data_IF_857770361014
#
_entry.id   IF_857770361014
#
_cell.length_a   1.000
_cell.length_b   1.000
_cell.length_c   1.000
_cell.angle_alpha   90.00
_cell.angle_beta   90.00
_cell.angle_gamma   90.00
#
_symmetry.space_group_name_H-M   'P 1'
#
loop_
_entity.id
_entity.type
_entity.pdbx_description
1 polymer ?
#
# COMPACT_ATOMS: atom_id res chain seq x y z
N UNK A 1 9.93 8.45 6.84
CA UNK A 1 10.21 6.69 7.23
C UNK A 1 8.89 6.26 7.79
N UNK A 2 8.50 4.76 7.83
CA UNK A 2 7.52 4.22 8.82
C UNK A 2 7.82 4.30 9.78
N UNK A 3 6.80 4.55 10.74
CA UNK A 3 5.98 4.29 11.61
C UNK A 3 6.37 3.22 12.37
N UNK A 4 6.63 2.59 13.75
CA UNK A 4 6.38 1.71 14.50
C UNK A 4 5.50 1.50 15.77
N UNK A 5 4.87 1.20 15.89
CA UNK A 5 3.76 0.73 17.37
C UNK A 5 3.95 -0.84 17.70
N UNK A 6 4.40 -0.90 18.70
CA UNK A 6 4.15 -1.93 19.51
C UNK A 6 3.10 -2.45 19.90
N UNK A 7 2.43 -3.46 19.72
CA UNK A 7 1.50 -4.13 20.52
C UNK A 7 1.61 -4.19 22.37
N UNK A 8 0.44 -3.67 22.86
CA UNK A 8 0.77 -3.31 23.79
C UNK A 8 0.44 -5.00 24.64
N UNK A 9 1.61 -5.39 25.49
CA UNK A 9 1.37 -6.73 25.64
C UNK A 9 0.19 -7.56 26.22
N UNK A 10 -1.09 -6.67 27.26
CA UNK A 10 -1.96 -7.76 27.59
C UNK A 10 -2.48 -7.67 26.24
N UNK A 11 -2.35 -7.61 25.09
CA UNK A 11 -3.19 -8.00 24.28
C UNK A 11 -2.66 -8.70 22.99
N UNK A 12 -1.48 -8.69 23.20
CA UNK A 12 -0.46 -9.33 22.29
C UNK A 12 -0.47 -11.12 22.61
N UNK A 13 -0.65 -11.77 21.78
CA UNK A 13 -1.07 -13.27 21.21
C UNK A 13 0.41 -13.44 21.02
N UNK A 14 1.10 -12.79 20.35
CA UNK A 14 2.69 -13.50 19.92
C UNK A 14 3.64 -12.49 20.60
N UNK A 15 5.04 -13.00 20.46
CA UNK A 15 6.17 -12.31 21.39
C UNK A 15 7.09 -11.05 20.80
N UNK A 16 6.41 -10.91 19.47
CA UNK A 16 6.88 -9.68 18.75
C UNK A 16 5.52 -9.66 18.03
N UNK A 17 4.77 -8.59 18.30
CA UNK A 17 3.42 -7.78 17.20
C UNK A 17 3.82 -6.33 17.60
N UNK A 18 4.16 -5.81 16.44
CA UNK A 18 4.14 -4.26 15.74
C UNK A 18 3.26 -4.34 14.71
N UNK A 19 2.80 -2.93 14.84
CA UNK A 19 2.03 -2.09 13.68
C UNK A 19 2.77 -1.05 13.18
N UNK A 20 2.51 -0.96 11.65
CA UNK A 20 3.66 0.15 11.14
C UNK A 20 2.41 0.74 9.95
N UNK A 21 2.66 2.10 9.92
CA UNK A 21 1.95 2.94 8.73
C UNK A 21 2.51 2.74 7.57
N UNK A 22 3.15 1.88 6.95
CA UNK A 22 3.61 1.03 5.84
C UNK A 22 2.56 0.02 5.38
N UNK A 23 2.45 0.79 3.84
CA UNK A 23 1.25 -0.25 3.37
C UNK A 23 1.37 -2.08 3.34
N UNK A 24 0.75 -2.59 3.11
CA UNK A 24 0.36 -4.00 3.42
C UNK A 24 1.65 -4.71 2.87
N UNK A 25 1.42 -4.42 1.68
CA UNK A 25 2.19 -5.01 0.68
C UNK A 25 3.95 -4.65 0.55
N UNK A 26 3.55 -3.70 0.58
CA UNK A 26 5.16 -3.42 0.65
C UNK A 26 5.89 -3.81 2.40
N UNK A 27 5.26 -3.87 3.04
CA UNK A 27 5.87 -4.63 4.38
C UNK A 27 5.85 -5.81 4.07
N UNK A 28 5.50 -6.65 3.16
CA UNK A 28 5.11 -8.17 2.39
C UNK A 28 6.26 -8.21 1.65
N UNK A 29 6.57 -7.68 0.53
CA UNK A 29 7.30 -7.62 -0.20
C UNK A 29 8.87 -7.30 0.70
N UNK A 30 9.08 -6.03 1.76
CA UNK A 30 10.45 -6.06 2.68
C UNK A 30 10.99 -7.21 3.29
N UNK A 31 9.98 -7.44 4.20
CA UNK A 31 10.15 -8.73 5.41
C UNK A 31 10.23 -10.43 4.73
N UNK A 32 9.42 -10.41 3.32
CA UNK A 32 9.29 -11.72 3.16
C UNK A 32 9.24 -12.99 4.20
N UNK A 33 9.77 -13.63 4.69
CA UNK A 33 10.09 -14.27 5.47
C UNK A 33 10.40 -14.43 6.71
N UNK A 34 11.37 -12.86 7.26
CA UNK A 34 11.12 -12.62 9.11
C UNK A 34 10.07 -13.04 9.86
N UNK A 35 9.18 -12.55 9.27
CA UNK A 35 8.08 -12.17 10.29
C UNK A 35 6.48 -12.47 9.05
N UNK A 36 5.09 -12.74 9.85
CA UNK A 36 4.07 -13.08 9.36
C UNK A 36 3.40 -11.60 9.01
N UNK A 37 3.13 -11.33 7.96
CA UNK A 37 2.81 -9.56 7.82
C UNK A 37 1.06 -10.07 7.49
N UNK A 38 0.04 -9.40 8.17
CA UNK A 38 -1.04 -9.37 8.71
C UNK A 38 -1.23 -7.62 7.83
N UNK A 39 -2.50 -7.38 7.64
CA UNK A 39 -3.37 -6.30 7.39
C UNK A 39 -3.95 -6.13 9.18
N UNK A 40 -3.88 -4.91 9.26
CA UNK A 40 -4.53 -3.97 10.38
C UNK A 40 -6.46 -3.97 9.78
N UNK A 41 -7.12 -4.35 10.87
CA UNK A 41 -8.70 -4.34 10.58
C UNK A 41 -9.32 -3.09 11.84
N UNK A 42 -8.51 -3.16 13.14
CA UNK A 42 -8.82 -2.62 14.06
C UNK A 42 -8.73 -1.48 14.18
N UNK A 43 -9.59 -0.74 15.05
CA UNK A 43 -9.65 0.88 15.70
C UNK A 43 -8.33 1.62 16.76
N UNK A 44 -7.77 0.90 16.92
CA UNK A 44 -6.47 0.67 18.05
C UNK A 44 -5.84 -0.35 17.93
N UNK A 45 -4.90 0.23 17.49
CA UNK A 45 -4.36 1.56 16.45
C UNK A 45 -5.49 1.13 15.08
N UNK A 46 -5.79 2.63 14.99
CA UNK A 46 -6.97 2.45 13.17
C UNK A 46 -5.46 1.86 12.16
N UNK A 47 -6.70 1.28 11.66
CA UNK A 47 -5.90 0.41 9.95
C UNK A 47 -5.80 1.44 9.00
N UNK A 48 -6.67 2.29 9.24
CA UNK A 48 -6.45 3.36 8.11
C UNK A 48 -5.14 4.23 8.24
N UNK A 49 -4.76 4.36 9.52
CA UNK A 49 -3.08 5.21 9.97
C UNK A 49 -2.20 4.19 10.13
N UNK A 50 -2.48 3.26 10.25
CA UNK A 50 -1.59 2.02 10.55
C UNK A 50 -2.14 0.31 10.03
N UNK A 51 -1.66 0.42 8.73
CA UNK A 51 -2.49 -1.13 8.09
C UNK A 51 -1.90 -2.06 7.78
N UNK A 52 -0.55 -2.26 8.73
CA UNK A 52 -0.48 -3.61 8.30
C UNK A 52 0.37 -3.85 10.11
N UNK A 53 0.08 -4.62 10.40
CA UNK A 53 0.30 -5.83 11.43
C UNK A 53 1.75 -6.58 11.09
N UNK A 54 3.15 -6.95 12.14
CA UNK A 54 3.99 -7.93 11.70
C UNK A 54 3.92 -8.53 13.36
N UNK A 55 3.86 -9.56 13.16
CA UNK A 55 3.87 -10.32 13.68
C UNK A 55 4.69 -11.91 13.90
N UNK A 56 5.32 -12.51 15.30
CA UNK A 56 6.20 -13.52 14.72
C UNK A 56 6.75 -13.74 16.31
N UNK A 57 6.41 -15.59 16.66
CA UNK A 57 7.23 -15.96 18.10
C UNK A 57 8.36 -16.35 17.77
N UNK A 58 9.15 -16.47 18.61
CA UNK A 58 10.54 -16.84 19.50
C UNK A 58 11.94 -16.16 18.69
N UNK A 59 11.73 -14.86 18.32
CA UNK A 59 12.24 -14.21 17.51
C UNK A 59 13.97 -13.81 18.56
N UNK A 60 14.53 -13.93 17.55
CA UNK A 60 15.80 -13.06 18.64
C UNK A 60 15.81 -11.87 18.49
N UNK A 61 16.60 -10.91 19.32
CA UNK A 61 16.88 -9.83 19.34
C UNK A 61 17.56 -9.23 17.24
N UNK A 62 18.95 -10.10 17.12
CA UNK A 62 19.07 -9.47 15.94
C UNK A 62 18.01 -9.79 14.92
N UNK A 63 16.52 -10.77 14.82
CA UNK A 63 15.74 -10.80 13.88
C UNK A 63 14.95 -9.65 13.95
N UNK A 64 14.70 -9.39 15.09
CA UNK A 64 13.73 -8.06 15.84
C UNK A 64 14.42 -6.64 14.95
N UNK A 65 15.35 -6.38 15.29
CA UNK A 65 16.50 -5.60 14.88
C UNK A 65 16.19 -5.06 13.31
N UNK A 66 16.82 -6.77 12.21
CA UNK A 66 16.72 -6.40 11.17
C UNK A 66 15.34 -6.06 10.93
N UNK A 67 13.90 -6.78 11.32
CA UNK A 67 12.60 -6.16 10.90
C UNK A 67 12.14 -5.03 10.89
N UNK A 68 12.63 -4.24 12.14
CA UNK A 68 12.61 -3.01 12.38
C UNK A 68 13.31 -2.05 11.37
N UNK A 69 15.06 -2.36 11.24
CA UNK A 69 15.87 -1.70 10.52
C UNK A 69 15.56 -1.68 8.73
N UNK A 70 14.74 -2.60 8.49
CA UNK A 70 13.65 -2.63 6.83
C UNK A 70 12.72 -1.71 7.18
N UNK A 71 11.97 -2.02 7.97
CA UNK A 71 10.86 -0.94 7.82
C UNK A 71 11.26 0.52 8.21
N UNK A 72 11.97 1.15 8.98
CA UNK A 72 12.42 2.13 9.39
C UNK A 72 12.78 3.02 7.73
N UNK A 73 13.33 1.83 6.94
CA UNK A 73 14.14 2.48 5.94
C UNK A 73 13.00 2.62 4.75
N UNK A 74 11.57 2.25 4.49
CA UNK A 74 10.89 2.09 4.15
C UNK A 74 9.91 3.15 3.27
N UNK A 75 9.74 3.48 2.41
CA UNK A 75 9.05 5.16 1.93
C UNK A 75 7.43 4.75 2.11
N UNK A 76 7.08 5.45 3.23
CA UNK A 76 5.78 5.69 3.46
C UNK A 76 4.61 6.36 1.91
N UNK A 77 3.35 5.54 1.72
CA UNK A 77 2.78 6.12 0.83
C UNK A 77 1.63 5.87 1.40
N UNK A 78 0.01 6.99 1.22
CA UNK A 78 -1.16 5.99 1.58
C UNK A 78 -1.60 4.95 1.43
N UNK A 79 -2.38 4.46 2.21
CA UNK A 79 -2.68 2.65 2.16
C UNK A 79 -3.50 2.37 1.24
N UNK A 80 -3.60 1.40 -0.22
CA UNK A 80 -3.95 0.86 -0.98
C UNK A 80 -5.40 0.56 -0.58
N UNK A 81 -5.70 0.54 0.48
CA UNK A 81 -7.53 0.04 0.90
C UNK A 81 -8.14 1.59 1.40
N UNK A 82 -7.08 2.73 1.97
CA UNK A 82 -7.44 4.21 2.13
C UNK A 82 -7.83 4.23 0.89
N UNK A 83 -7.00 4.27 0.22
CA UNK A 83 -7.21 5.13 -1.52
C UNK A 83 -8.29 4.64 -2.19
N UNK A 84 -8.14 2.97 -2.53
CA UNK A 84 -9.36 2.32 -2.94
C UNK A 84 -11.13 2.60 -2.33
N UNK A 85 -11.03 2.64 -1.64
CA UNK A 85 -12.17 2.82 -0.72
C UNK A 85 -12.77 4.60 -0.68
N UNK A 86 -11.89 5.77 -0.93
CA UNK A 86 -11.99 6.71 -1.32
C UNK A 86 -12.40 6.91 -2.57
N UNK A 87 -11.81 6.35 -3.68
CA UNK A 87 -12.20 6.17 -5.05
C UNK A 87 -13.39 5.55 -5.53
N UNK A 88 -13.96 4.59 -4.32
CA UNK A 88 -15.06 3.80 -4.84
C UNK A 88 -16.20 4.70 -4.40
N UNK A 89 -16.00 5.52 -3.40
CA UNK A 89 -17.14 6.52 -2.37
C UNK A 89 -17.13 7.86 -2.98
N UNK A 90 -16.12 8.28 -3.48
CA UNK A 90 -16.04 9.77 -3.51
C UNK A 90 -15.56 9.95 -5.70
N UNK A 91 -15.35 8.79 -5.99
CA UNK A 91 -14.82 8.90 -7.51
C UNK A 91 -13.20 9.42 -7.43
N UNK A 92 -12.58 10.15 -6.46
CA UNK A 92 -11.53 10.34 -6.46
C UNK A 92 -10.66 10.07 -5.16
N UNK A 93 -9.30 10.18 -4.58
CA UNK A 93 -8.75 10.30 -3.86
C UNK A 93 -7.34 11.43 -3.84
N UNK A 94 -7.30 12.36 -2.90
CA UNK A 94 -6.86 13.29 -2.80
C UNK A 94 -5.82 13.49 -1.66
N UNK A 95 -4.72 13.56 -1.69
CA UNK A 95 -3.44 13.53 -0.24
C UNK A 95 -2.34 14.76 -0.47
N UNK A 96 -1.99 15.38 0.56
CA UNK A 96 -0.44 16.19 0.68
C UNK A 96 0.32 15.10 0.36
N UNK A 97 1.41 15.29 -1.02
CA UNK A 97 2.40 13.76 -0.79
C UNK A 97 3.84 14.92 0.70
N UNK A 98 3.81 15.81 1.05
CA UNK A 98 4.47 15.73 1.87
C UNK A 98 4.71 15.25 3.38
N UNK A 99 3.34 14.72 3.45
CA UNK A 99 2.47 13.84 4.71
C UNK A 99 3.31 12.69 4.45
N UNK A 100 3.83 12.14 3.36
CA UNK A 100 4.40 10.73 3.12
C UNK A 100 5.76 10.63 2.96
N UNK A 101 5.99 11.76 1.31
CA UNK A 101 7.22 11.66 0.96
C UNK A 101 8.22 12.39 1.44
N UNK A 102 9.91 12.38 1.52
CA UNK A 102 10.64 13.18 1.48
C UNK A 102 10.92 14.23 0.77
N UNK A 103 11.00 15.84 1.39
CA UNK A 103 10.71 16.83 0.93
C UNK A 103 11.63 16.73 -0.23
N UNK A 104 12.81 16.28 -0.50
CA UNK A 104 13.96 16.11 -0.49
C UNK A 104 13.50 16.18 -2.49
N UNK A 105 12.20 15.02 -2.52
CA UNK A 105 12.16 14.66 -3.39
C UNK A 105 10.91 15.35 -4.85
N UNK A 106 11.78 15.37 -5.99
CA UNK A 106 11.14 16.32 -6.74
C UNK A 106 9.77 15.57 -6.96
N UNK A 107 8.71 16.32 -7.42
CA UNK A 107 7.72 16.05 -8.14
C UNK A 107 7.41 15.12 -8.68
N UNK A 108 7.96 15.19 -9.78
CA UNK A 108 7.63 14.06 -10.96
C UNK A 108 8.24 12.41 -10.35
N UNK A 109 9.34 12.58 -9.21
CA UNK A 109 9.62 11.58 -8.26
C UNK A 109 8.48 10.61 -7.16
N UNK A 110 8.03 11.89 -6.73
CA UNK A 110 6.74 11.63 -5.96
C UNK A 110 5.67 10.88 -6.92
N UNK A 111 5.10 11.65 -7.98
CA UNK A 111 4.09 11.41 -9.12
C UNK A 111 4.28 9.64 -9.42
N UNK A 112 5.50 9.67 -10.14
CA UNK A 112 6.34 8.31 -10.20
C UNK A 112 5.83 7.00 -9.30
N UNK A 113 6.07 7.80 -8.03
CA UNK A 113 6.49 6.61 -7.12
C UNK A 113 5.01 6.52 -6.62
N UNK A 114 3.95 7.27 -6.58
CA UNK A 114 2.36 7.29 -6.71
C UNK A 114 1.94 6.45 -7.59
N UNK A 115 1.91 6.88 -8.96
CA UNK A 115 1.65 5.69 -10.07
C UNK A 115 2.18 4.49 -10.14
N UNK A 116 3.06 4.06 -9.40
CA UNK A 116 3.55 3.08 -9.59
C UNK A 116 3.01 1.76 -8.36
N UNK A 117 2.75 2.39 -7.56
CA UNK A 117 1.81 1.56 -5.97
C UNK A 117 0.58 1.39 -6.63
N UNK A 118 -0.10 2.08 -7.49
CA UNK A 118 -1.61 2.17 -7.98
C UNK A 118 -1.88 0.44 -8.12
N UNK A 119 -3.18 -0.73 -7.42
CA UNK A 119 -3.31 -1.60 -7.74
C UNK A 119 -3.91 -1.70 -9.08
N UNK A 120 -3.35 -0.95 -10.44
CA UNK A 120 -3.82 -1.06 -11.55
C UNK A 120 -4.14 -2.49 -12.31
N UNK A 121 -3.72 -3.37 -11.72
CA UNK A 121 -4.20 -4.66 -12.06
C UNK A 121 -5.56 -5.34 -11.49
N UNK A 122 -6.07 -4.29 -10.26
CA UNK A 122 -7.18 -4.54 -9.98
C UNK A 122 -8.73 -3.48 -11.03
N UNK A 123 -9.73 -4.87 -11.20
CA UNK A 123 -10.76 -4.14 -12.28
C UNK A 123 -11.51 -2.74 -11.60
N UNK A 124 -11.37 -2.62 -10.06
CA UNK A 124 -11.80 -1.49 -9.40
C UNK A 124 -11.15 -0.01 -10.18
N UNK A 125 -10.13 -0.61 -10.49
CA UNK A 125 -9.01 0.93 -10.60
C UNK A 125 -9.13 1.03 -12.62
N UNK A 126 -9.43 -0.20 -12.89
CA UNK A 126 -8.21 -0.59 -14.49
C UNK A 126 -9.41 -0.87 -15.28
N UNK A 127 -9.92 -0.71 -15.98
CA UNK A 127 -10.33 -1.57 -17.05
C UNK A 127 -10.94 -1.73 -18.52
N UNK A 128 -11.55 -1.79 -19.09
CA UNK A 128 -11.07 -1.89 -20.49
C UNK A 128 -12.13 -0.74 -20.34
N UNK A 129 -12.51 -0.24 -20.30
CA UNK A 129 -13.70 1.12 -20.11
C UNK A 129 -13.12 2.44 -19.56
N UNK A 130 -12.89 1.76 -18.23
CA UNK A 130 -12.16 2.82 -17.35
C UNK A 130 -10.56 2.91 -16.81
N UNK A 131 -9.64 3.86 -16.81
CA UNK A 131 -8.52 4.20 -15.95
C UNK A 131 -8.57 4.76 -14.72
N UNK A 132 -6.93 5.15 -14.42
CA UNK A 132 -7.15 5.76 -13.76
C UNK A 132 -6.33 7.31 -13.57
N UNK A 133 -6.47 8.44 -13.76
CA UNK A 133 -5.47 9.53 -13.74
C UNK A 133 -5.40 9.73 -12.66
N UNK A 134 -3.50 10.33 -12.29
CA UNK A 134 -3.38 11.12 -11.48
C UNK A 134 -2.72 12.36 -11.99
N UNK A 135 -2.74 13.01 -11.09
CA UNK A 135 -2.56 14.66 -11.41
C UNK A 135 -2.17 15.75 -10.30
N UNK A 136 -1.30 16.61 -10.15
CA UNK A 136 -1.42 17.50 -9.26
C UNK A 136 -2.61 18.85 -9.40
N UNK A 137 -2.89 19.28 -7.75
CA UNK A 137 -3.83 20.20 -8.18
C UNK A 137 -3.68 20.74 -6.45
N UNK A 138 -3.46 22.23 -6.61
CA UNK A 138 -2.91 22.71 -5.71
C UNK A 138 -1.84 22.23 -4.31
N UNK A 139 -0.98 21.76 -5.26
CA UNK A 139 0.38 21.24 -4.39
C UNK A 139 0.12 19.70 -3.77
N UNK A 140 -1.55 18.78 -4.13
CA UNK A 140 -1.31 18.02 -3.47
C UNK A 140 -1.48 16.90 -5.15
N UNK A 141 -1.50 15.18 -4.96
CA UNK A 141 -2.13 13.98 -5.89
C UNK A 141 -3.16 13.82 -5.58
N UNK A 142 -3.61 13.84 -6.68
CA UNK A 142 -5.28 13.46 -6.59
C UNK A 142 -5.22 12.38 -7.82
N UNK A 143 -6.20 11.29 -7.55
CA UNK A 143 -6.18 10.63 -7.86
C UNK A 143 -7.94 10.31 -8.45
N UNK A 144 -8.42 9.78 -9.35
CA UNK A 144 -9.44 10.10 -10.24
C UNK A 144 -9.49 8.75 -11.21
N UNK A 145 -10.78 8.67 -11.20
CA UNK A 145 -11.26 7.08 -11.88
C UNK A 145 -11.56 7.90 -13.38
N UNK A 146 -11.40 7.55 -14.45
CA UNK A 146 -11.87 8.25 -15.70
C UNK A 146 -12.02 7.30 -16.43
N UNK A 147 -12.95 7.69 -17.40
CA UNK A 147 -13.61 6.47 -18.63
C UNK A 147 -12.57 6.67 -19.82
N UNK A 148 -12.33 5.33 -20.29
CA UNK A 148 -11.64 5.82 -21.67
C UNK A 148 -11.79 6.27 -22.72
N UNK A 149 -11.71 7.12 -23.33
CA UNK A 149 -11.73 7.41 -24.74
C UNK A 149 -11.89 6.17 -25.70
N UNK A 150 -11.54 4.88 -25.86
CA UNK A 150 -12.07 3.97 -26.52
C UNK A 150 -11.59 2.33 -25.36
N UNK A 151 -12.60 1.33 -25.75
CA UNK A 151 -12.62 0.30 -25.49
C UNK A 151 -11.08 -0.37 -25.54
N UNK A 152 -10.60 -0.56 -24.29
CA UNK A 152 -9.03 -0.70 -24.25
C UNK A 152 -9.23 -2.26 -24.34
N UNK A 153 -9.01 -3.62 -25.05
CA UNK A 153 -9.13 -4.83 -25.17
C UNK A 153 -7.64 -5.29 -25.02
N UNK A 154 -6.95 -5.66 -23.52
CA UNK A 154 -5.45 -5.58 -23.44
C UNK A 154 -4.93 -7.34 -24.00
N UNK A 155 -4.82 -7.20 -25.35
CA UNK A 155 -3.73 -8.17 -26.22
C UNK A 155 -3.23 -9.82 -24.91
N UNK A 156 -3.28 -10.94 -24.85
CA UNK A 156 -2.94 -11.39 -23.75
C UNK A 156 -1.77 -12.24 -24.81
N UNK A 157 -0.30 -12.01 -24.99
CA UNK A 157 0.26 -12.12 -25.68
C UNK A 157 1.34 -13.73 -24.96
N UNK A 158 1.07 -13.93 -23.80
CA UNK A 158 1.72 -14.86 -22.90
C UNK A 158 1.13 -15.30 -21.77
N UNK A 159 1.70 -16.08 -21.36
CA UNK A 159 1.20 -17.49 -20.28
C UNK A 159 1.56 -16.49 -18.71
N UNK A 160 2.77 -15.73 -18.97
CA UNK A 160 2.76 -14.85 -17.69
C UNK A 160 1.68 -13.86 -17.44
N UNK A 161 1.26 -13.43 -18.31
CA UNK A 161 0.48 -11.94 -18.66
C UNK A 161 -1.41 -12.56 -18.48
N UNK A 162 -1.24 -14.01 -18.97
CA UNK A 162 -2.45 -14.67 -18.29
C UNK A 162 -2.72 -14.66 -16.84
N UNK A 163 -1.30 -15.49 -15.96
CA UNK A 163 -1.82 -15.79 -14.83
C UNK A 163 -2.10 -14.56 -13.79
N UNK A 164 -1.29 -13.50 -14.32
CA UNK A 164 -1.27 -11.88 -13.64
C UNK A 164 -2.54 -11.72 -13.89
N UNK A 165 -3.36 -11.95 -14.85
CA UNK A 165 -4.89 -11.50 -14.85
C UNK A 165 -5.71 -12.26 -14.04
N UNK A 166 -5.14 -13.87 -13.89
CA UNK A 166 -6.30 -14.77 -13.16
C UNK A 166 -5.82 -13.85 -11.37
N UNK A 167 -4.67 -14.00 -10.96
CA UNK A 167 -4.01 -12.78 -9.80
C UNK A 167 -4.22 -11.52 -9.46
N UNK A 168 -5.54 -11.21 -10.27
CA UNK A 168 -6.10 -9.65 -9.51
C UNK A 168 -5.84 -10.31 -7.92
N UNK A 169 -5.10 -9.41 -7.47
CA UNK A 169 -5.18 -9.53 -5.63
C UNK A 169 -6.92 -9.14 -5.42
N UNK A 170 -8.17 -9.63 -5.97
CA UNK A 170 -9.32 -9.35 -5.73
C UNK A 170 -9.90 -9.61 -4.04
N UNK A 171 -8.67 -8.66 -3.11
CA UNK A 171 -9.46 -8.53 -1.54
C UNK A 171 -9.15 -6.65 -1.50
N UNK A 172 -10.04 -6.61 -1.17
CA UNK A 172 -11.44 -6.56 -0.36
C UNK A 172 -10.81 -7.75 0.85
#
# INVERSE_FOLDING_TARGET
MAKIIHCHPSKATNDYHIYTDLDFWDARLILKNLATVKRNFGDDPPGDEYPTQVVADNLSRSSKAVIEKRLKKAIVSPPRHVLVDSLLKEGYFEFDPLRYYPERWSRERMFNFTYRRLPLNSAILNSPYRTVRVSWRDGKIRIERVPREKKFDPVIQTKQQALRRRNVPSCF
#
